data_IF_807890723898
#
_entry.id   IF_807890723898
#
_cell.length_a   1.000
_cell.length_b   1.000
_cell.length_c   1.000
_cell.angle_alpha   90.00
_cell.angle_beta   90.00
_cell.angle_gamma   90.00
#
_symmetry.space_group_name_H-M   'P 1'
#
loop_
_entity.id
_entity.type
_entity.pdbx_description
1 polymer ?
#
# COMPACT_ATOMS: atom_id res chain seq x y z
N UNK A 1 -8.09 4.28 1.81
CA UNK A 1 -7.90 4.69 3.48
C UNK A 1 -7.23 4.15 4.07
N UNK A 2 -7.51 3.72 5.32
CA UNK A 2 -6.23 2.80 5.99
C UNK A 2 -6.99 1.18 6.20
N UNK A 3 -6.27 0.46 5.85
CA UNK A 3 -6.39 -0.71 6.08
C UNK A 3 -5.07 -1.25 6.32
N UNK A 4 -5.98 -2.79 6.28
CA UNK A 4 -5.13 -4.07 6.99
C UNK A 4 -4.93 -5.44 6.18
N UNK A 5 -3.85 -6.52 6.10
CA UNK A 5 -4.03 -7.61 5.64
C UNK A 5 -3.33 -8.60 6.58
N UNK A 6 -4.18 -9.63 6.57
CA UNK A 6 -3.64 -11.37 7.73
C UNK A 6 -2.41 -11.44 6.48
N UNK A 7 -2.04 -11.32 5.55
CA UNK A 7 -1.01 -11.58 4.98
C UNK A 7 0.26 -10.79 5.00
N UNK A 8 1.50 -11.17 4.66
CA UNK A 8 2.42 -9.82 4.06
C UNK A 8 1.79 -9.45 2.62
N UNK A 9 1.81 -8.40 1.99
CA UNK A 9 1.97 -7.83 0.80
C UNK A 9 2.89 -7.57 0.13
N UNK A 10 3.43 -7.95 -0.72
CA UNK A 10 3.91 -7.47 -1.65
C UNK A 10 4.27 -7.02 -2.94
N UNK A 11 4.56 -5.44 -2.85
CA UNK A 11 4.40 -4.98 -3.95
C UNK A 11 5.06 -4.40 -5.07
N UNK A 12 5.52 -4.61 -6.36
CA UNK A 12 6.46 -3.77 -7.25
C UNK A 12 5.60 -3.16 -8.00
N UNK A 13 6.32 -1.45 -7.91
CA UNK A 13 5.58 -0.32 -8.72
C UNK A 13 5.85 -0.26 -10.37
N UNK A 14 5.43 -0.88 -10.85
CA UNK A 14 5.60 -1.27 -12.47
C UNK A 14 5.38 0.11 -13.39
N UNK A 15 4.99 0.97 -12.99
CA UNK A 15 4.51 2.53 -13.34
C UNK A 15 4.35 3.48 -12.44
N UNK A 16 4.63 4.62 -12.63
CA UNK A 16 4.36 5.96 -11.72
C UNK A 16 5.00 5.75 -10.56
N UNK A 17 4.39 6.80 -9.59
CA UNK A 17 5.17 7.42 -8.61
C UNK A 17 3.25 6.57 -7.43
N UNK A 18 4.06 5.36 -6.76
CA UNK A 18 3.03 5.41 -5.59
C UNK A 18 3.29 5.59 -4.03
N UNK A 19 2.21 6.12 -3.35
CA UNK A 19 2.86 6.35 -2.22
C UNK A 19 2.06 5.17 -1.27
N UNK A 20 2.64 4.97 -0.10
CA UNK A 20 2.56 4.52 1.12
C UNK A 20 2.92 5.00 2.42
N UNK A 21 1.90 5.04 3.29
CA UNK A 21 1.81 5.63 4.99
C UNK A 21 1.33 4.39 5.58
N UNK A 22 2.26 4.51 7.13
CA UNK A 22 1.48 3.33 8.05
C UNK A 22 0.93 4.26 9.08
N UNK A 23 -0.40 3.30 9.46
CA UNK A 23 -1.46 4.02 10.27
C UNK A 23 -2.53 3.89 10.05
N UNK A 24 -3.61 3.76 11.26
CA UNK A 24 -5.00 3.59 11.43
C UNK A 24 -5.79 4.28 11.08
N UNK A 25 -5.52 5.80 10.36
CA UNK A 25 -6.23 6.91 9.62
C UNK A 25 -5.36 7.16 8.49
N UNK A 26 -6.02 7.47 7.65
CA UNK A 26 -4.78 8.67 6.06
C UNK A 26 -4.48 9.70 7.26
N UNK A 27 -3.21 9.79 6.74
CA UNK A 27 -2.45 11.13 6.93
C UNK A 27 -1.50 11.63 5.99
N UNK A 28 -2.00 12.42 4.95
CA UNK A 28 -1.13 12.37 3.77
C UNK A 28 0.29 12.82 4.50
N UNK A 29 0.79 13.48 5.33
CA UNK A 29 2.00 13.88 5.92
C UNK A 29 2.72 12.48 5.86
N UNK A 30 2.13 11.42 6.57
CA UNK A 30 3.10 10.25 6.64
C UNK A 30 3.48 9.33 5.07
N UNK A 31 2.89 9.96 4.29
CA UNK A 31 3.18 9.00 2.76
C UNK A 31 4.56 9.07 2.34
N UNK A 32 4.92 8.00 2.27
CA UNK A 32 6.53 7.68 1.46
C UNK A 32 6.24 7.69 -0.10
N UNK A 33 6.87 8.35 -0.68
CA UNK A 33 7.15 8.21 -2.06
C UNK A 33 7.94 7.11 -2.91
N UNK A 34 7.34 5.96 -3.60
CA UNK A 34 8.04 5.18 -3.99
C UNK A 34 7.49 5.22 -5.80
N UNK A 35 8.84 5.15 -6.26
CA UNK A 35 8.61 5.70 -7.96
C UNK A 35 8.99 4.18 -8.89
N UNK A 36 8.26 4.24 -9.51
CA UNK A 36 8.66 2.78 -10.39
C UNK A 36 10.38 2.15 -10.68
N UNK A 37 9.86 1.19 -10.75
CA UNK A 37 11.03 -0.14 -9.91
C UNK A 37 11.33 -0.54 -8.37
N UNK A 38 10.58 0.27 -7.83
CA UNK A 38 10.91 0.10 -5.82
C UNK A 38 10.06 -1.19 -6.19
N UNK A 39 10.17 -2.15 -4.73
CA UNK A 39 9.83 -2.99 -4.12
C UNK A 39 9.72 -2.91 -2.60
N UNK A 40 8.34 -3.40 -2.34
CA UNK A 40 7.96 -2.72 -1.04
C UNK A 40 7.37 -4.30 -0.37
N UNK A 41 7.75 -4.37 0.78
CA UNK A 41 6.83 -5.26 1.23
C UNK A 41 6.33 -4.80 2.79
N UNK A 42 4.75 -4.65 2.63
CA UNK A 42 4.03 -4.45 3.82
C UNK A 42 3.77 -5.51 4.18
N UNK A 43 4.49 -6.22 6.32
CA UNK A 43 3.95 -7.04 6.67
C UNK A 43 2.69 -7.12 7.23
N UNK A 44 2.28 -8.08 7.84
CA UNK A 44 0.61 -8.85 8.23
C UNK A 44 0.54 -8.23 9.17
N UNK A 45 -1.25 -7.48 9.43
CA UNK A 45 -1.08 -6.95 10.47
C UNK A 45 -0.82 -5.54 10.59
N UNK A 46 0.05 -5.01 9.39
CA UNK A 46 0.53 -3.45 10.11
C UNK A 46 -0.91 -2.36 9.19
N UNK A 47 -1.36 -1.67 9.86
CA UNK A 47 -2.18 -0.91 9.10
C UNK A 47 -1.50 0.15 8.39
N UNK A 48 -2.47 0.64 7.31
CA UNK A 48 -1.49 1.29 6.29
C UNK A 48 -2.54 1.74 4.98
N UNK A 49 -1.85 2.97 4.50
CA UNK A 49 -2.89 3.61 3.69
C UNK A 49 -2.10 3.64 2.10
N UNK A 50 -2.61 3.87 0.94
CA UNK A 50 -1.53 4.10 -0.20
C UNK A 50 -2.47 5.32 -1.19
N UNK A 51 -1.94 5.69 -1.67
CA UNK A 51 -2.60 7.29 -2.63
C UNK A 51 -1.45 6.64 -4.31
N UNK A 52 -1.79 7.75 -5.21
CA UNK A 52 -1.48 7.74 -5.89
C UNK A 52 -1.89 9.53 -6.03
N UNK A 53 -1.04 10.51 -6.28
CA UNK A 53 -1.53 11.94 -6.02
C UNK A 53 -1.70 12.14 -7.61
N UNK A 54 -0.39 12.37 -8.86
CA UNK A 54 -0.88 12.63 -10.59
C UNK A 54 -0.53 11.89 -11.22
N UNK A 55 -1.13 11.28 -12.05
CA UNK A 55 -0.94 10.38 -13.32
C UNK A 55 -1.47 9.06 -13.00
N UNK A 56 -1.60 8.13 -13.83
CA UNK A 56 -1.85 6.86 -13.75
C UNK A 56 -0.24 6.22 -12.54
N UNK A 57 -0.94 5.31 -12.14
CA UNK A 57 0.20 4.32 -11.20
C UNK A 57 -0.27 2.63 -11.39
N UNK A 58 0.49 2.18 -11.35
CA UNK A 58 0.50 0.49 -11.80
C UNK A 58 1.25 -0.34 -11.27
N UNK A 59 0.78 -0.69 -10.02
CA UNK A 59 1.56 -2.36 -8.74
C UNK A 59 0.87 -3.08 -9.63
N UNK A 60 2.32 -3.97 -8.86
CA UNK A 60 1.97 -5.74 -9.20
C UNK A 60 1.52 -6.08 -7.57
N UNK A 61 0.80 -6.31 -7.16
CA UNK A 61 0.55 -7.07 -5.71
C UNK A 61 0.67 -8.58 -5.49
N UNK A 62 1.14 -9.18 -5.03
CA UNK A 62 1.63 -10.41 -4.55
C UNK A 62 1.50 -10.74 -2.93
N UNK A 63 1.07 -11.78 -2.44
CA UNK A 63 0.90 -12.63 -1.47
C UNK A 63 0.65 -14.04 -1.55
N UNK A 64 0.59 -14.88 -0.65
CA UNK A 64 0.33 -16.28 0.13
C UNK A 64 -1.30 -16.24 0.18
N UNK A 65 -2.17 -16.98 -0.65
CA UNK A 65 -3.53 -17.14 0.04
C UNK A 65 -4.21 -16.02 -0.62
N UNK A 66 -5.79 -16.16 0.02
CA UNK A 66 -6.68 -15.36 -0.45
C UNK A 66 -6.46 -13.76 -0.37
N UNK A 67 -5.92 -12.97 -1.45
CA UNK A 67 -5.88 -11.60 -0.69
C UNK A 67 -7.28 -10.90 -0.13
N UNK A 68 -7.09 -10.20 0.88
CA UNK A 68 -8.01 -9.96 2.09
C UNK A 68 -7.84 -8.59 2.70
N UNK A 69 -8.52 -7.89 2.56
CA UNK A 69 -8.79 -5.97 3.09
C UNK A 69 -9.45 -6.06 3.85
N UNK A 70 -8.84 -5.38 4.95
CA UNK A 70 -9.79 -4.95 6.52
C UNK A 70 -9.89 -3.31 6.43
N UNK A 71 -10.38 -2.50 5.97
CA UNK A 71 -10.56 -1.38 6.63
C UNK A 71 -10.98 -1.11 7.93
N UNK A 72 -10.12 -0.24 8.18
CA UNK A 72 -10.01 0.62 9.83
C UNK A 72 -11.33 1.97 10.32
N UNK A 73 -11.16 2.59 8.94
CA UNK A 73 -12.03 3.93 8.79
C UNK A 73 -13.00 3.20 7.93
N UNK A 74 -14.32 3.46 8.55
CA UNK A 74 -15.83 3.15 8.00
C UNK A 74 -16.11 4.74 7.28
#
# INVERSE_FOLDING_TARGET
>A
MAHTHAQDELVTVIEGTWYLGEGVKFEAAKLRRYPRGSFIVIHAGVPHFVAAEKGAVVVQVSGTGKFQTEYLEK
#
